data_IF_971192445306
#
_entry.id   IF_971192445306
#
_cell.length_a   1.000
_cell.length_b   1.000
_cell.length_c   1.000
_cell.angle_alpha   90.00
_cell.angle_beta   90.00
_cell.angle_gamma   90.00
#
_symmetry.space_group_name_H-M   'P 1'
#
loop_
_entity.id
_entity.type
_entity.pdbx_description
1 polymer ?
#
# COMPACT_ATOMS: atom_id res chain seq x y z
N UNK A 1 -51.65 -35.08 -19.31
CA UNK A 1 -51.06 -33.89 -18.92
C UNK A 1 -49.16 -34.87 -18.15
N UNK A 2 -48.19 -34.42 -18.64
CA UNK A 2 -47.09 -35.05 -17.78
C UNK A 2 -46.79 -34.43 -16.96
N UNK A 3 -46.54 -34.98 -15.77
CA UNK A 3 -46.01 -34.56 -14.21
C UNK A 3 -44.54 -33.28 -14.88
N UNK A 4 -44.89 -32.21 -14.30
CA UNK A 4 -44.51 -31.31 -13.98
C UNK A 4 -42.85 -31.85 -12.77
N UNK A 5 -41.68 -31.50 -13.81
CA UNK A 5 -40.48 -32.10 -13.20
C UNK A 5 -40.09 -30.88 -12.39
N UNK A 6 -39.13 -31.22 -11.29
CA UNK A 6 -38.40 -30.67 -10.31
C UNK A 6 -38.13 -29.36 -10.65
N UNK A 7 -38.59 -28.01 -10.11
CA UNK A 7 -37.75 -27.01 -10.58
C UNK A 7 -36.18 -27.06 -10.46
N UNK A 8 -35.58 -26.28 -11.13
CA UNK A 8 -34.36 -26.51 -11.91
C UNK A 8 -33.75 -25.17 -10.32
N UNK A 9 -32.59 -25.84 -9.47
CA UNK A 9 -32.18 -25.04 -9.02
C UNK A 9 -31.23 -23.66 -9.76
N UNK A 10 -31.61 -22.22 -9.30
CA UNK A 10 -30.52 -21.35 -10.20
C UNK A 10 -29.14 -21.96 -10.18
N UNK A 11 -28.58 -21.50 -10.77
CA UNK A 11 -26.89 -21.94 -10.85
C UNK A 11 -26.50 -21.36 -9.70
N UNK A 12 -25.68 -21.82 -8.96
CA UNK A 12 -24.90 -21.38 -7.57
C UNK A 12 -23.76 -20.43 -8.34
N UNK A 13 -24.26 -19.44 -8.15
CA UNK A 13 -23.13 -18.17 -8.79
C UNK A 13 -21.82 -18.15 -7.68
N UNK A 14 -20.80 -18.67 -9.09
CA UNK A 14 -19.33 -18.57 -8.02
C UNK A 14 -18.81 -17.44 -7.35
N UNK A 15 -18.00 -17.58 -5.98
CA UNK A 15 -17.74 -16.24 -5.84
C UNK A 15 -16.86 -16.01 -6.35
N UNK A 16 -17.05 -13.93 -6.76
CA UNK A 16 -15.63 -13.46 -7.77
C UNK A 16 -14.09 -13.82 -7.30
N UNK A 17 -13.07 -14.03 -8.52
CA UNK A 17 -11.97 -14.34 -7.67
C UNK A 17 -11.27 -13.59 -6.89
N UNK A 18 -10.53 -13.61 -6.18
CA UNK A 18 -9.80 -12.82 -5.01
C UNK A 18 -8.87 -12.00 -5.96
N UNK A 19 -9.12 -10.34 -5.60
CA UNK A 19 -8.31 -9.37 -6.36
C UNK A 19 -6.77 -9.66 -6.05
N UNK A 20 -6.12 -9.23 -7.57
CA UNK A 20 -4.97 -9.52 -7.84
C UNK A 20 -4.03 -8.12 -7.06
N UNK A 21 -2.85 -8.49 -6.31
CA UNK A 21 -1.92 -7.45 -5.77
C UNK A 21 -0.82 -7.29 -6.32
N UNK A 22 -0.55 -6.74 -6.94
CA UNK A 22 0.95 -6.66 -7.46
C UNK A 22 1.67 -5.95 -6.17
N UNK A 23 2.94 -6.68 -5.35
CA UNK A 23 3.55 -6.17 -4.65
C UNK A 23 4.65 -5.29 -5.03
N UNK A 24 5.47 -4.38 -4.54
CA UNK A 24 6.36 -3.45 -4.97
C UNK A 24 7.43 -4.52 -5.11
N UNK A 25 8.45 -4.11 -6.51
CA UNK A 25 9.57 -4.63 -6.35
C UNK A 25 10.76 -4.39 -6.05
N UNK A 26 10.73 -3.12 -5.99
CA UNK A 26 12.16 -1.73 -5.36
C UNK A 26 11.53 -0.93 -4.51
N UNK A 27 12.57 -0.68 -3.64
CA UNK A 27 12.13 0.28 -2.64
C UNK A 27 13.06 1.39 -2.72
N UNK A 28 13.17 2.72 -2.56
CA UNK A 28 14.12 3.57 -1.73
C UNK A 28 13.49 4.55 -0.56
N UNK A 29 14.70 5.29 0.03
CA UNK A 29 14.39 6.13 1.15
C UNK A 29 15.48 7.47 0.76
N UNK A 30 15.86 8.47 1.63
CA UNK A 30 16.38 9.61 1.47
C UNK A 30 17.90 8.91 2.04
N UNK A 31 17.81 8.03 3.19
CA UNK A 31 19.03 7.20 3.75
C UNK A 31 19.77 6.01 3.01
N UNK A 32 18.91 5.50 2.16
CA UNK A 32 19.07 4.72 1.37
C UNK A 32 18.15 4.55 0.00
N UNK A 33 18.97 5.13 -1.14
CA UNK A 33 18.60 5.60 -2.06
C UNK A 33 18.32 4.61 -3.31
N UNK A 34 19.13 3.33 -2.57
CA UNK A 34 19.23 2.28 -3.60
C UNK A 34 18.37 1.03 -3.52
N UNK A 35 18.09 0.89 -1.91
CA UNK A 35 17.00 -0.01 -1.29
C UNK A 35 17.55 -1.21 -1.23
N UNK A 36 19.17 -0.70 -0.87
CA UNK A 36 19.99 -2.27 -1.21
C UNK A 36 20.05 -2.69 0.47
N UNK A 37 20.11 -2.03 1.33
CA UNK A 37 20.39 -2.51 2.89
C UNK A 37 19.22 -3.47 2.87
N UNK A 38 20.14 -5.00 3.79
CA UNK A 38 19.63 -5.96 4.24
C UNK A 38 19.08 -5.84 5.68
N UNK A 39 19.61 -4.99 6.26
CA UNK A 39 19.51 -4.91 7.53
C UNK A 39 18.23 -4.84 8.35
N UNK A 40 18.13 -4.90 9.84
CA UNK A 40 16.48 -4.88 10.13
C UNK A 40 16.17 -3.75 9.83
N UNK A 41 14.72 -3.49 9.67
CA UNK A 41 14.50 -1.80 9.58
C UNK A 41 14.62 -1.21 8.37
N UNK A 42 15.06 -1.92 7.42
CA UNK A 42 15.60 -1.37 5.93
C UNK A 42 14.35 -1.27 5.07
N UNK A 43 14.11 -0.53 4.37
CA UNK A 43 12.97 -0.63 3.10
C UNK A 43 12.77 -1.07 2.62
N UNK A 44 13.49 -2.66 1.84
CA UNK A 44 13.77 -3.45 1.54
C UNK A 44 12.59 -4.52 1.66
N UNK A 45 12.34 -4.35 3.08
CA UNK A 45 11.20 -4.98 4.20
C UNK A 45 10.00 -4.54 3.66
N UNK A 46 9.61 -3.49 2.96
CA UNK A 46 8.37 -3.05 2.52
C UNK A 46 7.97 -4.25 1.15
N UNK A 47 8.93 -4.80 0.72
CA UNK A 47 8.75 -5.49 -0.61
C UNK A 47 8.43 -7.28 -0.95
N UNK A 48 8.04 -7.18 -1.63
CA UNK A 48 7.09 -8.31 -2.16
C UNK A 48 6.51 -8.72 -1.06
N UNK A 49 5.31 -9.92 -1.49
CA UNK A 49 4.04 -10.12 -0.84
C UNK A 49 4.29 -10.25 0.73
N UNK A 50 3.22 -10.14 2.00
CA UNK A 50 3.50 -10.17 3.29
C UNK A 50 4.33 -11.96 3.43
N UNK A 51 5.31 -12.39 4.11
CA UNK A 51 5.69 -13.31 4.24
C UNK A 51 5.05 -13.86 5.45
N UNK A 52 5.39 -15.36 5.78
CA UNK A 52 4.76 -15.78 7.22
C UNK A 52 4.77 -15.52 8.60
N UNK A 53 5.98 -15.03 8.91
CA UNK A 53 6.00 -13.74 9.61
C UNK A 53 5.43 -13.05 10.50
N UNK A 54 5.19 -12.31 8.92
CA UNK A 54 4.27 -10.46 8.94
C UNK A 54 2.85 -11.52 9.18
N UNK A 55 2.03 -12.20 8.66
CA UNK A 55 1.27 -12.97 8.42
C UNK A 55 1.09 -13.46 9.71
N UNK A 56 1.97 -14.11 10.28
CA UNK A 56 1.41 -14.40 12.01
C UNK A 56 1.48 -13.50 13.19
N UNK A 57 2.21 -12.53 12.90
CA UNK A 57 2.44 -10.88 13.57
C UNK A 57 0.34 -10.39 13.24
N UNK A 58 0.45 -10.38 12.46
CA UNK A 58 -1.21 -9.95 12.41
C UNK A 58 -2.58 -10.92 13.17
N UNK A 59 -2.35 -12.06 12.68
CA UNK A 59 -3.28 -13.28 13.70
C UNK A 59 -3.27 -13.06 14.64
N UNK A 60 -1.79 -13.17 15.52
CA UNK A 60 -1.77 -12.62 16.82
C UNK A 60 -2.48 -11.12 17.31
N UNK A 61 -2.99 -10.51 16.75
CA UNK A 61 -3.70 -8.81 16.75
C UNK A 61 -2.61 -8.22 17.72
N UNK A 62 -1.13 -7.88 18.03
CA UNK A 62 -1.08 -7.63 19.03
C UNK A 62 -0.14 -6.49 18.40
N UNK A 63 -0.69 -5.05 18.13
CA UNK A 63 -0.42 -3.78 17.68
C UNK A 63 0.82 -2.94 18.55
N UNK A 64 2.00 -3.81 18.37
CA UNK A 64 3.35 -3.32 19.57
C UNK A 64 4.75 -3.34 18.13
N UNK A 65 5.74 -2.75 18.73
CA UNK A 65 6.86 -2.49 18.34
C UNK A 65 7.26 -3.93 18.28
N UNK A 66 8.15 -4.36 17.37
CA UNK A 66 8.06 -5.99 17.17
C UNK A 66 9.91 -5.71 16.20
N UNK A 67 10.17 -7.48 16.26
CA UNK A 67 11.54 -7.90 15.30
C UNK A 67 11.34 -7.09 14.19
N UNK A 68 12.70 -6.62 13.86
CA UNK A 68 13.04 -5.35 13.00
C UNK A 68 13.17 -6.30 11.36
N UNK A 69 13.31 -7.70 11.22
CA UNK A 69 13.71 -8.45 10.76
C UNK A 69 12.68 -8.27 9.33
N UNK A 70 11.30 -8.35 9.71
CA UNK A 70 10.15 -8.32 8.50
C UNK A 70 9.66 -6.96 8.73
N UNK A 71 10.41 -5.99 8.82
CA UNK A 71 9.38 -4.94 8.93
C UNK A 71 10.15 -3.27 8.41
N UNK A 72 10.18 -2.60 7.91
CA UNK A 72 10.14 -1.19 7.90
C UNK A 72 10.06 -0.73 8.92
N UNK A 73 11.49 0.59 9.63
CA UNK A 73 11.06 1.26 10.44
C UNK A 73 11.47 2.67 9.75
N UNK A 74 11.32 3.74 9.82
CA UNK A 74 11.51 4.92 9.29
C UNK A 74 13.17 5.85 10.05
N UNK A 75 13.02 5.96 9.73
CA UNK A 75 14.45 6.91 10.06
C UNK A 75 13.60 7.56 11.18
N UNK A 76 14.82 8.36 12.45
CA UNK A 76 14.39 9.18 13.64
C UNK A 76 14.30 10.60 12.92
N UNK A 77 15.09 10.78 11.80
CA UNK A 77 14.94 12.14 11.17
C UNK A 77 13.87 12.28 10.20
N UNK A 78 13.51 13.40 10.00
CA UNK A 78 12.61 13.88 8.92
C UNK A 78 13.18 14.58 7.44
N UNK A 79 12.06 14.48 6.64
CA UNK A 79 11.36 13.98 6.18
C UNK A 79 11.30 12.10 6.26
N UNK A 80 10.39 11.84 6.71
CA UNK A 80 9.86 9.93 6.70
C UNK A 80 9.57 9.64 5.54
N UNK A 81 10.27 8.99 4.59
CA UNK A 81 9.81 8.72 3.18
C UNK A 81 9.81 7.44 2.82
N UNK A 82 9.08 6.27 2.02
CA UNK A 82 9.49 5.46 1.79
C UNK A 82 9.20 5.68 0.28
N UNK A 83 9.82 5.67 -1.07
CA UNK A 83 9.41 5.33 -2.21
C UNK A 83 9.44 4.05 -2.84
N UNK A 84 8.39 3.68 -3.27
CA UNK A 84 8.08 2.26 -3.88
C UNK A 84 7.55 1.99 -5.54
N UNK A 85 8.23 0.64 -5.95
CA UNK A 85 8.77 0.89 -7.08
C UNK A 85 7.83 -0.21 -7.99
N UNK A 86 7.63 -0.12 -8.85
CA UNK A 86 6.35 -1.53 -9.40
C UNK A 86 6.71 -1.88 -10.67
N UNK A 87 7.25 -2.68 -11.07
CA UNK A 87 7.78 -3.24 -12.61
C UNK A 87 7.23 -4.72 -12.96
N UNK A 88 5.94 -5.06 -12.87
CA UNK A 88 5.23 -5.84 -13.62
C UNK A 88 4.79 -5.93 -15.05
N UNK A 89 4.93 -6.77 -15.46
CA UNK A 89 4.51 -6.75 -17.24
C UNK A 89 3.15 -7.58 -17.16
N UNK A 90 2.26 -7.09 -17.38
CA UNK A 90 1.75 -5.53 -17.93
C UNK A 90 2.19 -4.56 -16.82
N UNK A 91 2.46 -3.30 -17.05
CA UNK A 91 2.01 -2.51 -16.12
C UNK A 91 0.84 -2.16 -15.72
N UNK A 92 0.99 -1.81 -14.40
CA UNK A 92 -0.45 -1.22 -14.19
C UNK A 92 -1.30 -0.15 -14.21
N UNK A 93 -1.99 0.44 -14.92
CA UNK A 93 -3.27 1.04 -14.99
C UNK A 93 -3.26 1.61 -14.23
N UNK A 94 -4.03 3.05 -14.09
CA UNK A 94 -4.04 3.65 -12.48
C UNK A 94 -5.69 3.15 -12.21
N UNK A 95 -6.67 3.24 -13.66
CA UNK A 95 -7.56 2.95 -13.64
C UNK A 95 -7.85 1.73 -13.47
N UNK A 96 -7.48 0.89 -13.18
CA UNK A 96 -7.53 -0.88 -12.58
C UNK A 96 -6.89 -1.00 -11.61
N UNK A 97 -6.29 0.20 -10.56
CA UNK A 97 -5.93 0.33 -9.26
C UNK A 97 -7.34 0.29 -8.13
N UNK A 98 -7.86 -0.46 -7.62
CA UNK A 98 -8.82 0.10 -6.48
C UNK A 98 -8.69 0.41 -5.31
N UNK A 99 -7.33 -0.21 -5.16
CA UNK A 99 -6.68 0.44 -3.79
C UNK A 99 -4.81 0.16 -3.72
N UNK A 100 -4.52 1.19 -3.06
CA UNK A 100 -3.12 0.91 -2.59
C UNK A 100 -2.87 0.16 -0.82
N UNK A 101 -2.73 -0.78 -0.82
CA UNK A 101 -2.36 -2.12 0.12
C UNK A 101 -1.07 -1.58 0.70
N UNK A 102 -1.43 -1.77 2.23
CA UNK A 102 -0.07 -1.77 3.18
C UNK A 102 -0.41 -2.47 4.38
N UNK A 103 0.91 -3.29 4.67
CA UNK A 103 0.27 -3.86 6.05
C UNK A 103 1.05 -2.73 7.65
N UNK A 104 0.46 -2.50 8.28
CA UNK A 104 0.41 -1.85 9.38
C UNK A 104 1.45 -2.72 10.62
N UNK A 105 1.91 -3.33 11.64
CA UNK A 105 1.84 -4.28 11.95
C UNK A 105 2.69 -3.14 13.60
N UNK A 106 2.63 -1.74 13.48
CA UNK A 106 2.68 -0.88 14.70
C UNK A 106 2.74 0.32 14.66
N UNK A 107 1.51 1.33 14.92
CA UNK A 107 1.46 2.32 14.65
C UNK A 107 2.15 3.48 15.02
N UNK A 108 3.10 3.13 16.44
CA UNK A 108 3.92 4.01 17.02
C UNK A 108 2.88 5.00 17.68
N UNK A 109 3.62 6.36 17.57
CA UNK A 109 3.19 7.72 18.86
C UNK A 109 3.09 8.72 17.96
N UNK A 110 3.53 8.42 16.82
CA UNK A 110 3.24 9.26 15.94
C UNK A 110 2.21 9.76 14.98
N UNK A 111 1.46 10.76 15.00
CA UNK A 111 0.41 11.20 14.62
C UNK A 111 0.36 11.95 13.61
N UNK A 112 -0.32 12.19 12.40
CA UNK A 112 -0.58 10.54 11.25
C UNK A 112 0.86 9.54 11.15
N UNK A 113 0.28 8.02 11.61
CA UNK A 113 1.15 7.28 11.39
C UNK A 113 1.68 7.07 9.67
N UNK A 114 0.46 7.39 8.96
CA UNK A 114 0.42 7.42 7.71
C UNK A 114 0.52 8.88 7.61
N UNK A 115 0.93 10.02 7.06
CA UNK A 115 0.76 11.48 6.58
C UNK A 115 0.10 11.49 5.30
N UNK A 116 0.79 10.77 4.12
CA UNK A 116 -0.07 11.12 3.30
C UNK A 116 0.85 9.53 2.03
N UNK A 117 -0.31 9.15 0.98
CA UNK A 117 0.53 8.50 0.11
C UNK A 117 -0.08 8.46 -1.38
N UNK A 118 1.03 8.87 -2.30
CA UNK A 118 0.94 9.38 -3.50
C UNK A 118 1.63 7.98 -4.82
N UNK A 119 0.99 8.79 -5.72
CA UNK A 119 1.26 7.53 -6.40
C UNK A 119 2.04 8.16 -7.93
N UNK A 120 3.35 7.48 -8.16
CA UNK A 120 3.83 7.95 -9.07
C UNK A 120 3.09 7.85 -10.87
N UNK A 121 2.57 8.29 -11.55
CA UNK A 121 1.69 8.03 -12.37
C UNK A 121 2.91 8.43 -13.44
N UNK A 122 2.96 7.62 -14.79
CA UNK A 122 3.70 7.60 -15.89
C UNK A 122 2.78 8.06 -16.90
N UNK A 123 3.00 9.14 -18.08
CA UNK A 123 1.19 9.28 -18.95
C UNK A 123 1.59 8.53 -19.96
N UNK A 124 0.59 8.33 -20.92
CA UNK A 124 1.09 8.17 -22.78
C UNK A 124 2.18 8.74 -23.06
N UNK A 125 2.52 10.15 -23.35
CA UNK A 125 3.58 10.93 -23.68
C UNK A 125 5.25 10.87 -22.64
N UNK A 126 5.31 9.85 -21.52
CA UNK A 126 6.17 9.27 -21.37
C UNK A 126 6.61 10.47 -19.74
N UNK A 127 5.49 11.01 -19.91
CA UNK A 127 5.87 12.01 -18.44
C UNK A 127 4.96 11.53 -17.05
N UNK A 128 6.10 11.83 -15.98
CA UNK A 128 6.10 11.11 -14.88
C UNK A 128 5.70 12.67 -13.80
N UNK A 129 4.17 12.11 -12.74
CA UNK A 129 3.90 13.44 -12.08
C UNK A 129 3.52 12.40 -10.86
N UNK A 130 4.22 13.19 -9.47
CA UNK A 130 3.27 12.27 -8.26
C UNK A 130 1.91 13.55 -7.79
N UNK A 131 0.88 11.97 -7.56
CA UNK A 131 -0.34 12.39 -7.18
C UNK A 131 -0.61 12.01 -5.60
N UNK A 132 -1.33 12.85 -5.20
CA UNK A 132 -1.50 12.80 -3.91
C UNK A 132 -3.43 12.27 -3.88
N UNK A 133 -3.65 11.01 -3.27
CA UNK A 133 -4.37 10.58 -3.12
C UNK A 133 -5.21 10.16 -1.51
N UNK A 134 -4.13 10.32 -0.51
CA UNK A 134 -4.54 9.52 0.73
C UNK A 134 -3.83 10.80 1.27
N UNK A 135 -4.36 11.57 2.39
CA UNK A 135 -3.93 12.28 3.46
C UNK A 135 -4.40 11.96 4.84
N UNK A 136 -3.82 11.58 5.63
CA UNK A 136 -4.05 11.10 7.02
C UNK A 136 -4.78 11.79 7.69
N UNK A 137 -4.17 13.07 7.94
CA UNK A 137 -5.32 14.06 8.54
C UNK A 137 -6.77 14.36 8.22
N UNK A 138 -7.30 14.25 6.85
CA UNK A 138 -8.37 14.60 6.35
C UNK A 138 -9.11 13.00 5.59
N UNK A 139 -8.91 12.07 6.23
CA UNK A 139 -9.40 10.76 5.32
C UNK A 139 -9.76 10.45 6.31
N UNK A 140 -10.38 10.48 7.87
CA UNK A 140 -10.86 9.88 9.09
C UNK A 140 -10.66 8.44 9.45
N UNK A 141 -9.70 7.99 7.71
CA UNK A 141 -9.41 6.23 8.26
C UNK A 141 -8.87 6.05 9.56
N UNK A 142 -9.26 5.21 10.30
CA UNK A 142 -8.58 4.38 11.20
C UNK A 142 -7.55 3.38 10.55
N UNK A 143 -6.41 3.50 10.85
CA UNK A 143 -5.41 2.43 10.68
C UNK A 143 -6.00 1.16 11.36
N UNK A 144 -5.84 -0.17 10.68
CA UNK A 144 -5.94 -1.73 11.53
C UNK A 144 -4.45 -1.93 11.83
N UNK A 145 -4.56 -1.89 12.87
CA UNK A 145 -3.11 -2.83 13.77
C UNK A 145 -3.58 -3.84 13.99
N UNK A 146 -2.51 -5.00 14.18
CA UNK A 146 -1.54 -5.13 13.35
C UNK A 146 -2.63 -5.54 11.98
N UNK A 147 -2.02 -5.42 10.87
CA UNK A 147 -3.29 -5.68 9.82
C UNK A 147 -2.85 -5.14 8.81
N UNK A 148 -3.99 -5.39 7.54
CA UNK A 148 -3.92 -4.69 6.20
C UNK A 148 -4.85 -3.84 6.22
N UNK A 149 -4.12 -2.70 5.86
CA UNK A 149 -5.10 -1.21 5.31
C UNK A 149 -5.08 -0.96 3.82
N UNK A 150 -6.26 -0.85 3.26
CA UNK A 150 -6.54 -0.61 1.89
C UNK A 150 -6.88 0.84 2.15
N UNK A 151 -6.27 1.65 0.75
CA UNK A 151 -6.04 3.08 1.11
C UNK A 151 -7.13 3.35 -0.78
N UNK A 152 -8.06 2.76 -1.13
CA UNK A 152 -9.13 3.66 -2.08
C UNK A 152 -8.56 4.58 -3.05
N UNK A 153 -8.24 3.77 -4.13
CA UNK A 153 -7.78 5.17 -5.31
C UNK A 153 -9.06 5.49 -6.51
N UNK A 154 -9.22 6.36 -6.75
CA UNK A 154 -10.19 6.96 -7.19
C UNK A 154 -9.72 8.16 -8.08
N UNK A 155 -9.99 8.83 -9.22
CA UNK A 155 -10.16 9.78 -9.60
C UNK A 155 -9.93 11.04 -9.05
N UNK A 156 -10.77 11.24 -8.49
CA UNK A 156 -11.79 12.76 -7.39
C UNK A 156 -11.03 12.58 -6.27
N UNK A 157 -10.06 11.46 -5.83
CA UNK A 157 -8.84 11.49 -4.84
C UNK A 157 -7.66 12.35 -4.98
N UNK A 158 -7.25 12.38 -6.36
CA UNK A 158 -6.20 12.59 -6.65
C UNK A 158 -5.89 14.32 -6.74
N UNK A 159 -4.83 14.42 -6.15
CA UNK A 159 -4.21 15.86 -5.91
C UNK A 159 -2.61 15.92 -6.40
N UNK A 160 -2.55 16.63 -7.40
CA UNK A 160 -3.60 17.87 -8.27
C UNK A 160 -4.16 16.83 -8.88
N UNK A 161 -5.65 17.31 -9.48
CA UNK A 161 -6.65 16.45 -10.18
C UNK A 161 -5.88 15.90 -11.60
N UNK A 162 -6.15 14.70 -12.26
CA UNK A 162 -5.80 14.47 -13.46
C UNK A 162 -7.01 14.11 -14.35
N UNK A 163 -6.76 14.89 -15.32
CA UNK A 163 -8.15 14.27 -16.54
C UNK A 163 -8.33 12.73 -16.84
N UNK A 164 -9.51 12.57 -16.96
CA UNK A 164 -10.20 11.61 -17.04
C UNK A 164 -9.40 10.11 -18.15
N UNK A 165 -8.60 10.84 -19.57
CA UNK A 165 -7.75 10.36 -20.43
C UNK A 165 -6.69 9.81 -19.71
N UNK A 166 -6.15 10.96 -18.85
CA UNK A 166 -4.42 10.17 -18.12
C UNK A 166 -5.22 8.86 -17.27
N UNK A 167 -6.34 9.68 -16.46
CA UNK A 167 -6.40 8.72 -15.33
C UNK A 167 -6.97 7.42 -16.40
N UNK A 168 -7.72 7.35 -17.30
CA UNK A 168 -7.64 5.70 -17.95
C UNK A 168 -6.35 5.18 -18.63
N UNK A 169 -5.27 6.19 -18.98
CA UNK A 169 -3.93 5.34 -19.57
C UNK A 169 -3.12 5.23 -18.58
N UNK A 170 -3.10 6.37 -17.70
CA UNK A 170 -1.54 6.41 -16.75
C UNK A 170 -1.29 5.48 -16.43
N UNK A 171 0.26 4.60 -15.95
CA UNK A 171 0.26 3.20 -15.66
C UNK A 171 1.12 3.95 -14.15
N UNK A 172 0.94 3.33 -13.12
CA UNK A 172 1.55 3.32 -11.92
C UNK A 172 2.74 2.88 -11.30
N UNK A 173 3.74 3.81 -11.58
CA UNK A 173 5.62 3.23 -11.69
C UNK A 173 5.84 2.89 -10.56
N UNK A 174 5.38 3.62 -9.12
CA UNK A 174 5.64 4.07 -7.89
C UNK A 174 4.59 4.52 -7.00
N UNK A 175 5.11 4.10 -5.71
CA UNK A 175 4.17 4.47 -4.51
C UNK A 175 5.24 4.99 -3.62
N UNK A 176 4.43 6.61 -3.29
CA UNK A 176 5.58 7.11 -2.27
C UNK A 176 4.44 7.26 -0.77
N UNK A 177 5.30 6.77 0.57
CA UNK A 177 4.35 6.56 1.85
C UNK A 177 5.36 7.75 2.23
N UNK A 178 4.35 8.35 2.71
CA UNK A 178 5.25 9.66 3.91
C UNK A 178 4.65 9.31 5.32
N UNK A 179 5.63 9.64 6.48
CA UNK A 179 5.32 8.89 7.86
C UNK A 179 4.86 10.70 8.45
N UNK A 180 3.78 10.72 9.15
CA UNK A 180 3.59 12.44 10.62
C UNK A 180 5.30 13.16 10.79
N UNK A 181 5.53 13.94 10.70
CA UNK A 181 6.41 14.97 10.82
C UNK A 181 6.72 15.08 12.72
N UNK A 182 6.10 14.35 13.53
CA UNK A 182 5.83 13.97 15.23
C UNK A 182 7.20 13.97 15.36
N UNK A 183 8.06 14.06 16.27
CA UNK A 183 9.30 14.29 17.18
C UNK A 183 9.29 13.12 18.44
N UNK A 184 10.55 12.46 17.87
CA UNK A 184 10.53 11.24 18.65
C UNK A 184 12.42 10.85 18.84
N UNK A 185 12.68 10.14 19.75
CA UNK A 185 14.01 9.41 19.93
C UNK A 185 14.32 8.17 19.76
N UNK A 186 13.10 7.40 19.85
CA UNK A 186 12.94 5.70 20.21
C UNK A 186 12.29 5.48 19.01
N UNK A 187 12.77 4.45 18.27
CA UNK A 187 12.16 3.71 16.63
C UNK A 187 11.23 2.81 17.45
N UNK A 188 11.10 2.61 18.25
CA UNK A 188 9.41 1.69 18.84
C UNK A 188 8.32 2.67 18.68
N UNK A 189 8.71 3.89 19.18
CA UNK A 189 7.82 5.05 18.88
C UNK A 189 7.30 5.30 17.49
N UNK A 190 8.19 4.64 16.21
CA UNK A 190 7.70 5.15 14.84
C UNK A 190 6.90 4.17 13.92
N UNK A 191 5.96 3.98 13.47
CA UNK A 191 5.18 3.36 12.45
C UNK A 191 6.24 2.46 11.80
N UNK A 192 5.94 0.76 12.28
CA UNK A 192 6.45 -0.19 11.48
C UNK A 192 5.21 -0.82 10.57
N UNK A 193 5.92 -1.00 9.37
CA UNK A 193 5.05 -1.65 8.44
C UNK A 193 5.92 -2.75 7.77
N UNK A 194 5.07 -3.47 6.84
CA UNK A 194 5.63 -4.87 5.66
C UNK A 194 4.42 -4.60 4.59
N UNK A 195 5.30 -4.62 3.47
CA UNK A 195 4.58 -5.19 2.24
C UNK A 195 3.38 -4.08 1.71
N UNK A 196 4.21 -3.91 0.66
CA UNK A 196 3.38 -2.63 0.02
C UNK A 196 2.69 -2.95 -1.11
N UNK A 197 1.62 -3.07 -1.89
CA UNK A 197 0.99 -3.39 -2.92
C UNK A 197 -0.11 -2.25 -3.72
N UNK A 198 -0.06 -3.24 -4.79
CA UNK A 198 -1.34 -2.17 -5.88
C UNK A 198 -2.45 -3.26 -5.76
N UNK A 199 -3.65 -3.04 -5.27
CA UNK A 199 -4.98 -4.08 -5.21
C UNK A 199 -5.31 -3.29 -6.54
N UNK A 200 -5.55 -4.34 -7.64
CA UNK A 200 -6.47 -4.59 -8.69
C UNK A 200 -8.18 -4.46 -8.54
N UNK A 201 -8.67 -3.70 -9.02
CA UNK A 201 -10.30 -3.66 -8.89
C UNK A 201 -11.04 -4.84 -10.35
#
# INVERSE_FOLDING_TARGET
PPPSGPPLLPPKLSPPPPPITYWATSASTAKDPLGSSTSGGSVAKLLGAPNANVLKAVAKGVCKPGDTANRWIPSLETPRTAVLYFNQTPAAKVSRVGAVVAYVLNRGTIDPAIASIELLLQTPSQQQQWVTFYTGSSSGQQLTCPGLNRFPVSAAALKPPVSAAVFAAAEVMGVRLNVGAGVTSDKANLPQMAAVGLQMA
#
